data_IF_143422231877
#
_entry.id   IF_143422231877
#
_cell.length_a   1.000
_cell.length_b   1.000
_cell.length_c   1.000
_cell.angle_alpha   90.00
_cell.angle_beta   90.00
_cell.angle_gamma   90.00
#
_symmetry.space_group_name_H-M   'P 1'
#
loop_
_entity.id
_entity.type
_entity.pdbx_description
1 polymer ?
#
# COMPACT_ATOMS: atom_id res chain seq x y z
N UNK A 1 13.36 6.45 4.64
CA UNK A 1 13.38 6.26 2.43
C UNK A 1 13.83 4.58 2.43
N UNK A 2 12.73 4.02 2.64
CA UNK A 2 12.91 2.53 2.10
C UNK A 2 14.02 1.90 1.35
N UNK A 3 13.42 3.11 0.12
CA UNK A 3 14.50 2.51 -1.06
C UNK A 3 15.68 2.64 -0.95
N UNK A 4 16.02 3.34 -0.42
CA UNK A 4 17.98 3.86 -0.11
C UNK A 4 18.66 2.98 0.86
N UNK A 5 18.18 1.90 1.17
CA UNK A 5 17.95 1.25 2.23
C UNK A 5 18.27 -0.14 1.65
N UNK A 6 17.92 -0.42 0.43
CA UNK A 6 17.25 -1.74 0.22
C UNK A 6 17.47 -1.63 -1.34
N UNK A 7 18.21 -2.70 -2.17
CA UNK A 7 17.87 -2.45 -3.10
C UNK A 7 17.25 -3.45 -3.78
N UNK A 8 16.31 -3.64 -4.55
CA UNK A 8 15.37 -4.64 -4.66
C UNK A 8 15.31 -5.88 -5.63
N UNK A 9 15.44 -6.66 -5.61
CA UNK A 9 16.41 -7.97 -6.86
C UNK A 9 14.64 -8.05 -7.94
N UNK A 10 15.22 -8.92 -8.77
CA UNK A 10 13.80 -9.24 -9.66
C UNK A 10 12.72 -9.74 -8.98
N UNK A 11 12.79 -10.35 -7.86
CA UNK A 11 11.52 -10.85 -7.52
C UNK A 11 10.64 -9.88 -6.47
N UNK A 12 9.83 -8.96 -7.12
CA UNK A 12 8.89 -8.34 -6.41
C UNK A 12 7.38 -8.46 -6.36
N UNK A 13 6.87 -8.14 -5.22
CA UNK A 13 5.06 -8.47 -4.98
C UNK A 13 4.44 -7.51 -4.76
N UNK A 14 3.49 -7.15 -5.41
CA UNK A 14 2.37 -5.90 -4.90
C UNK A 14 1.24 -6.98 -4.20
N UNK A 15 0.66 -6.31 -3.47
CA UNK A 15 -0.51 -6.84 -2.33
C UNK A 15 -1.36 -5.21 -1.74
N UNK A 16 -2.50 -5.98 -1.61
CA UNK A 16 -3.43 -4.94 -0.35
C UNK A 16 -3.75 -5.01 0.67
N UNK A 17 -2.91 -4.35 1.01
CA UNK A 17 -3.19 -4.34 2.78
C UNK A 17 -4.10 -3.53 3.57
N UNK A 18 -4.92 -3.86 4.63
CA UNK A 18 -5.82 -3.37 5.88
C UNK A 18 -5.12 -2.77 6.81
N UNK A 19 -4.43 -1.36 7.19
CA UNK A 19 -4.68 -1.26 8.48
C UNK A 19 -5.66 -1.06 9.67
N UNK A 20 -5.62 -1.82 10.50
CA UNK A 20 -6.94 -1.72 11.17
C UNK A 20 -6.96 0.06 11.93
N UNK A 21 -8.11 0.81 11.47
CA UNK A 21 -8.43 1.82 11.59
C UNK A 21 -9.60 1.99 11.85
N UNK A 22 -10.10 3.10 12.84
CA UNK A 22 -11.66 3.22 12.93
C UNK A 22 -12.19 4.54 13.38
N UNK A 23 -10.93 5.56 13.36
CA UNK A 23 -11.34 6.92 13.29
C UNK A 23 -12.28 7.70 12.31
N UNK A 24 -12.45 8.67 12.21
CA UNK A 24 -13.06 9.57 11.33
C UNK A 24 -11.75 10.22 10.37
N UNK A 25 -11.65 9.02 9.16
CA UNK A 25 -10.72 9.78 8.03
C UNK A 25 -11.47 9.33 6.77
N UNK A 26 -11.02 10.85 5.93
CA UNK A 26 -11.85 10.75 4.61
C UNK A 26 -12.00 9.36 3.70
N UNK A 27 -10.37 8.94 3.56
CA UNK A 27 -10.42 7.93 2.91
C UNK A 27 -10.22 6.20 3.74
N UNK A 28 -11.10 5.93 4.76
CA UNK A 28 -11.25 5.14 5.04
C UNK A 28 -12.33 4.18 4.24
N UNK A 29 -11.59 2.79 4.11
CA UNK A 29 -11.97 1.50 3.39
C UNK A 29 -12.80 0.50 4.33
N UNK A 30 -13.68 0.06 3.65
CA UNK A 30 -14.50 -1.20 4.16
C UNK A 30 -14.49 -2.30 3.04
N UNK A 31 -13.37 -3.55 3.64
CA UNK A 31 -13.42 -4.93 2.69
C UNK A 31 -13.90 -6.20 3.58
N UNK A 32 -14.90 -6.25 2.66
CA UNK A 32 -15.61 -7.64 3.51
C UNK A 32 -14.60 -8.86 3.53
N UNK A 33 -13.58 -8.87 2.67
CA UNK A 33 -13.20 -10.47 2.97
C UNK A 33 -11.90 -9.92 3.89
N UNK A 34 -11.79 -9.11 4.15
CA UNK A 34 -10.58 -9.29 5.13
C UNK A 34 -10.97 -8.97 6.08
N UNK A 35 -10.17 -9.64 7.78
CA UNK A 35 -10.03 -9.72 8.80
C UNK A 35 -10.20 -8.79 9.58
N UNK A 36 -9.65 -7.70 9.79
CA UNK A 36 -9.98 -6.14 10.12
C UNK A 36 -10.98 -5.73 8.88
N UNK A 37 -12.24 -5.45 8.71
CA UNK A 37 -13.04 -5.32 7.87
C UNK A 37 -13.23 -3.65 7.45
N UNK A 38 -12.57 -3.12 8.31
CA UNK A 38 -12.83 -1.51 8.28
C UNK A 38 -10.71 -0.92 8.79
N UNK A 39 -10.99 0.00 7.63
CA UNK A 39 -9.04 0.30 7.70
C UNK A 39 -8.76 1.37 6.91
N UNK A 40 -7.66 1.47 6.75
CA UNK A 40 -6.95 2.23 5.59
C UNK A 40 -6.37 1.25 4.69
N UNK A 41 -6.69 1.20 3.56
CA UNK A 41 -6.08 0.63 2.58
C UNK A 41 -4.86 0.86 1.97
N UNK A 42 -3.72 0.04 1.85
CA UNK A 42 -2.55 0.71 1.25
C UNK A 42 -2.38 -0.64 0.38
N UNK A 43 -1.59 0.22 -0.59
CA UNK A 43 -0.52 -1.27 -1.44
C UNK A 43 0.72 -1.54 -1.34
N UNK A 44 1.42 -2.51 -0.53
CA UNK A 44 3.20 -2.76 -0.81
C UNK A 44 3.44 -3.12 -1.88
N UNK A 45 4.80 -2.94 -1.76
CA UNK A 45 5.70 -3.41 -2.84
C UNK A 45 6.56 -4.04 -2.08
N UNK A 46 7.10 -5.09 -2.00
CA UNK A 46 7.46 -6.16 -1.05
C UNK A 46 8.38 -6.98 -1.96
N UNK A 47 10.01 -7.01 -1.33
CA UNK A 47 10.73 -7.97 -2.29
C UNK A 47 11.10 -9.10 -1.32
N UNK A 48 11.82 -9.67 -1.67
CA UNK A 48 11.88 -11.27 -0.90
C UNK A 48 13.50 -10.51 -0.10
N UNK A 49 13.93 -11.11 1.15
CA UNK A 49 12.94 -11.48 2.16
C UNK A 49 11.67 -11.58 2.79
N UNK A 50 10.71 -10.32 2.54
CA UNK A 50 10.18 -9.61 3.08
C UNK A 50 10.45 -8.06 3.26
N UNK A 51 11.15 -7.13 2.84
CA UNK A 51 11.43 -6.02 3.18
C UNK A 51 10.40 -4.92 1.79
N UNK A 52 9.38 -3.96 2.74
CA UNK A 52 8.98 -2.94 2.01
C UNK A 52 9.73 -2.20 1.65
N UNK A 53 9.54 -2.13 -0.06
CA UNK A 53 10.09 -1.25 -0.64
C UNK A 53 10.05 0.17 -0.99
N UNK A 54 7.93 -0.09 -1.20
CA UNK A 54 7.69 1.15 -1.25
C UNK A 54 5.80 0.86 -0.52
N UNK A 55 5.21 1.98 -0.31
CA UNK A 55 3.89 1.66 0.17
C UNK A 55 3.02 3.22 -0.02
N UNK A 56 2.29 2.44 -0.77
CA UNK A 56 0.90 3.30 -1.07
C UNK A 56 -0.44 3.47 -0.57
N UNK A 57 -0.85 4.95 0.11
CA UNK A 57 -2.19 4.86 0.91
C UNK A 57 -3.32 5.40 -0.50
N UNK A 58 -4.18 4.42 -0.33
CA UNK A 58 -5.31 4.92 -0.96
C UNK A 58 -6.20 6.00 -0.50
N UNK A 59 -6.01 6.73 -1.24
CA UNK A 59 -6.94 8.13 -0.72
C UNK A 59 -8.58 8.61 -1.23
N UNK A 60 -8.41 7.66 -2.76
CA UNK A 60 -10.20 7.81 -3.04
C UNK A 60 -9.45 7.72 -4.84
N UNK A 61 -10.68 8.02 -5.39
CA UNK A 61 -10.57 7.81 -6.99
C UNK A 61 -9.30 8.96 -7.31
N UNK A 62 -9.45 10.23 -6.88
CA UNK A 62 -8.49 11.31 -7.14
C UNK A 62 -6.80 11.06 -6.75
N UNK A 63 -6.40 10.33 -6.54
CA UNK A 63 -4.68 9.93 -6.29
C UNK A 63 -4.73 9.92 -7.93
N UNK A 64 -4.22 11.01 -8.20
CA UNK A 64 -3.75 11.62 -9.54
C UNK A 64 -2.54 10.53 -9.55
N UNK A 65 -2.05 9.40 -10.69
CA UNK A 65 -1.37 9.06 -11.37
C UNK A 65 -0.96 9.87 -12.44
N UNK A 66 0.51 10.64 -11.63
CA UNK A 66 1.64 10.98 -12.57
C UNK A 66 2.04 10.01 -13.03
N UNK A 67 1.40 9.70 -14.46
CA UNK A 67 1.82 8.69 -15.62
C UNK A 67 3.28 8.98 -16.07
N UNK A 68 4.38 8.95 -15.66
CA UNK A 68 5.69 9.36 -15.76
C UNK A 68 6.04 7.88 -16.69
N UNK A 69 6.03 7.57 -17.60
CA UNK A 69 7.10 7.39 -18.40
C UNK A 69 8.41 7.60 -18.37
N UNK A 70 8.81 6.51 -17.87
CA UNK A 70 10.33 6.51 -17.85
C UNK A 70 10.73 5.00 -18.32
#
# INVERSE_FOLDING_TARGET
NFKKNYTPTEDICIDESMVPFRGRIIFRQYNKQKRHKYGIKEFKLCTIPGYTYKVSIYAGKNDETNNTPT
#
